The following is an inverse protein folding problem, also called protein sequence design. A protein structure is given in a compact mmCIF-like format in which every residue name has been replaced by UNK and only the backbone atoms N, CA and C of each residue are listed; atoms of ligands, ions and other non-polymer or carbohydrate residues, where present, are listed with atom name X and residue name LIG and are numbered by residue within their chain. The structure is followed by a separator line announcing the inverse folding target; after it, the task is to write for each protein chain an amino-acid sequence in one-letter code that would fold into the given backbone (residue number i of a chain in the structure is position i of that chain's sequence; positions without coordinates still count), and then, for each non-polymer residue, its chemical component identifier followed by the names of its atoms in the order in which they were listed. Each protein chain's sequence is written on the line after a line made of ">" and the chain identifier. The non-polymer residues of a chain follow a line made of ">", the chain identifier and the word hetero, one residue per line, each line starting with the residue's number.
data_IF_045294440405
#
_entry.id   IF_045294440405
#
_cell.length_a   1.000
_cell.length_b   1.000
_cell.length_c   1.000
_cell.angle_alpha   90.00
_cell.angle_beta   90.00
_cell.angle_gamma   90.00
#
_symmetry.space_group_name_H-M   'P 1'
#
loop_
_entity.id
_entity.type
_entity.pdbx_description
1 polymer ?
#
# COMPACT_ATOMS: atom_id res chain seq x y z
N UNK A 1 -15.56 4.65 -4.11
CA UNK A 1 -14.27 4.46 -5.56
C UNK A 1 -13.92 5.55 -6.05
N UNK A 2 -13.05 5.33 -6.97
CA UNK A 2 -12.40 6.91 -7.25
C UNK A 2 -13.00 7.81 -8.35
N UNK A 3 -14.23 7.63 -8.64
CA UNK A 3 -15.13 8.42 -9.38
C UNK A 3 -15.71 9.38 -8.02
N UNK A 4 -16.01 9.31 -7.31
CA UNK A 4 -16.12 9.92 -6.13
C UNK A 4 -14.89 10.39 -5.03
N UNK A 5 -13.75 10.07 -5.34
CA UNK A 5 -12.57 10.26 -4.89
C UNK A 5 -12.46 11.90 -6.00
N UNK A 6 -12.28 11.49 -7.03
CA UNK A 6 -12.29 12.69 -7.99
C UNK A 6 -13.16 13.73 -7.75
N UNK A 7 -14.39 13.51 -7.58
CA UNK A 7 -15.59 14.12 -7.42
C UNK A 7 -15.98 15.25 -6.20
N UNK A 8 -14.60 14.99 -5.03
CA UNK A 8 -14.63 15.86 -3.99
C UNK A 8 -12.95 16.23 -4.12
N UNK A 9 -12.20 15.81 -5.13
CA UNK A 9 -11.15 16.53 -5.51
C UNK A 9 -11.18 17.73 -6.25
N UNK A 10 -12.78 17.88 -7.21
CA UNK A 10 -12.29 18.77 -8.37
C UNK A 10 -13.68 19.47 -7.56
N UNK A 11 -15.12 19.06 -6.46
CA UNK A 11 -15.98 19.70 -6.59
C UNK A 11 -16.05 19.91 -4.80
N UNK A 12 -15.74 19.22 -4.13
CA UNK A 12 -16.01 18.82 -2.26
C UNK A 12 -15.12 19.76 -1.52
N UNK A 13 -14.87 21.15 -1.56
CA UNK A 13 -14.14 21.87 -0.92
C UNK A 13 -15.14 22.40 0.28
N UNK A 14 -16.38 22.65 0.56
CA UNK A 14 -17.14 22.55 1.48
C UNK A 14 -17.34 21.80 2.45
N UNK A 15 -17.07 20.26 1.77
CA UNK A 15 -16.66 19.31 2.63
C UNK A 15 -15.41 18.88 3.25
N UNK A 16 -14.63 19.29 2.43
CA UNK A 16 -12.99 18.89 2.67
C UNK A 16 -12.73 20.32 3.64
N UNK A 17 -13.35 20.97 3.73
CA UNK A 17 -12.62 22.19 4.67
C UNK A 17 -13.07 22.18 6.19
N UNK A 18 -14.25 20.53 6.30
CA UNK A 18 -14.83 20.57 7.47
C UNK A 18 -14.24 19.49 7.88
N UNK A 19 -12.77 18.93 7.70
CA UNK A 19 -12.00 17.98 7.93
C UNK A 19 -10.69 17.97 8.17
N UNK A 20 -9.90 17.67 8.72
CA UNK A 20 -8.34 17.93 8.62
C UNK A 20 -7.46 17.40 8.29
N UNK A 21 -7.86 16.10 7.53
CA UNK A 21 -7.37 15.13 6.26
C UNK A 21 -8.10 14.35 5.91
N UNK A 22 -8.24 13.79 4.74
CA UNK A 22 -8.93 12.86 4.40
C UNK A 22 -7.68 11.69 3.85
N UNK A 23 -7.82 10.24 3.73
CA UNK A 23 -7.34 9.27 3.68
C UNK A 23 -7.85 8.62 2.29
N UNK A 24 -7.04 7.97 1.42
CA UNK A 24 -7.34 7.49 0.60
C UNK A 24 -6.95 5.92 0.70
N UNK A 25 -7.61 4.88 0.90
CA UNK A 25 -7.24 3.73 0.96
C UNK A 25 -7.28 2.78 -0.41
N UNK A 26 -5.98 2.21 -1.18
CA UNK A 26 -6.21 1.24 -1.73
C UNK A 26 -7.41 0.07 -1.88
N UNK A 27 -7.96 -0.37 -2.91
CA UNK A 27 -8.61 -1.85 -2.88
C UNK A 27 -8.13 -3.03 -2.22
N UNK A 28 -7.85 -4.05 -1.68
CA UNK A 28 -7.35 -5.33 -1.78
C UNK A 28 -7.80 -6.53 -1.97
N UNK A 29 -8.23 -7.42 -2.85
CA UNK A 29 -8.81 -8.10 -3.21
C UNK A 29 -8.59 -9.56 -2.63
N UNK A 30 -8.76 -9.72 -1.61
CA UNK A 30 -8.68 -10.73 -0.29
C UNK A 30 -10.55 -10.75 0.42
N UNK A 31 -10.48 -11.90 0.74
CA UNK A 31 -11.79 -12.85 1.25
C UNK A 31 -12.60 -13.03 0.43
N UNK A 32 -13.87 -13.66 0.56
CA UNK A 32 -14.47 -13.92 -0.27
C UNK A 32 -15.12 -13.07 -1.19
N UNK A 33 -15.07 -12.24 -0.67
CA UNK A 33 -16.35 -11.02 -1.54
C UNK A 33 -14.85 -10.48 -2.80
N UNK A 34 -13.70 -11.11 -2.96
CA UNK A 34 -12.80 -10.31 -3.94
C UNK A 34 -13.29 -10.43 -5.13
N UNK A 35 -12.85 -8.87 -5.85
CA UNK A 35 -13.55 -8.18 -7.54
C UNK A 35 -12.09 -7.63 -7.76
N UNK A 36 -11.69 -8.67 -8.54
CA UNK A 36 -10.27 -7.96 -9.12
C UNK A 36 -10.40 -6.82 -10.66
N UNK A 37 -12.00 -6.82 -11.01
CA UNK A 37 -12.52 -5.88 -11.40
C UNK A 37 -12.46 -4.07 -10.74
N UNK A 38 -12.52 -4.55 -9.31
CA UNK A 38 -12.60 -2.80 -8.63
C UNK A 38 -10.62 -2.77 -7.99
N UNK A 39 -9.80 -3.32 -8.78
CA UNK A 39 -8.88 -2.66 -9.13
C UNK A 39 -8.05 -1.31 -9.08
N UNK A 40 -7.71 -1.07 -8.51
CA UNK A 40 -7.34 0.93 -8.80
C UNK A 40 -6.83 0.95 -9.90
N UNK A 41 -5.73 -0.14 -10.46
CA UNK A 41 -4.93 0.02 -11.50
C UNK A 41 -5.81 0.06 -12.42
N UNK A 42 -6.94 -0.83 -12.81
CA UNK A 42 -7.51 -0.93 -14.11
C UNK A 42 -8.66 0.66 -14.01
N UNK A 43 -8.47 1.22 -13.44
CA UNK A 43 -9.25 2.18 -13.66
C UNK A 43 -8.34 3.55 -14.78
N UNK A 44 -9.58 4.32 -15.37
CA UNK A 44 -8.73 4.78 -16.63
C UNK A 44 -8.85 5.99 -15.73
N UNK A 45 -8.83 6.68 -14.76
CA UNK A 45 -9.00 7.74 -14.16
C UNK A 45 -7.91 7.71 -13.31
N UNK A 46 -7.26 6.43 -13.17
CA UNK A 46 -6.39 6.59 -11.83
C UNK A 46 -4.76 7.89 -12.07
N UNK A 47 -4.71 8.20 -13.71
CA UNK A 47 -3.74 9.45 -13.60
C UNK A 47 -4.01 10.91 -13.27
N UNK A 48 -5.66 11.09 -13.75
CA UNK A 48 -6.50 12.20 -13.34
C UNK A 48 -6.54 12.36 -11.62
N UNK A 49 -6.35 11.12 -10.96
CA UNK A 49 -6.77 11.20 -9.48
C UNK A 49 -5.44 11.73 -8.97
N UNK A 50 -4.30 10.62 -9.32
CA UNK A 50 -2.95 11.31 -8.82
C UNK A 50 -3.17 13.25 -9.16
N UNK A 51 -3.00 13.41 -10.46
CA UNK A 51 -2.95 14.49 -11.28
C UNK A 51 -3.89 15.78 -10.50
N UNK A 52 -4.82 15.14 -9.46
CA UNK A 52 -5.52 16.17 -9.05
C UNK A 52 -5.01 16.48 -7.59
N UNK A 53 -4.61 15.40 -7.32
CA UNK A 53 -3.77 15.30 -5.81
C UNK A 53 -2.49 16.06 -5.71
N UNK A 54 -1.53 15.91 -6.82
CA UNK A 54 -0.34 16.83 -7.02
C UNK A 54 0.08 18.18 -7.43
N UNK A 55 -1.26 18.56 -8.35
CA UNK A 55 -1.28 19.64 -8.73
C UNK A 55 -2.19 20.81 -8.45
N UNK A 56 -3.54 20.14 -7.54
CA UNK A 56 -4.40 21.24 -6.89
C UNK A 56 -4.03 21.47 -5.32
N UNK A 57 -4.11 22.72 -4.99
CA UNK A 57 -4.52 23.05 -3.51
C UNK A 57 -5.34 22.55 -2.98
N UNK A 58 -5.73 21.55 -2.24
CA UNK A 58 -6.52 21.17 -1.34
C UNK A 58 -6.49 21.96 -0.04
N UNK A 59 -7.72 22.01 0.81
CA UNK A 59 -8.24 22.74 2.38
C UNK A 59 -7.90 21.62 3.24
N UNK A 60 -7.69 20.45 2.72
CA UNK A 60 -7.30 19.24 3.82
C UNK A 60 -5.99 18.61 2.96
N UNK A 61 -5.45 17.91 4.50
CA UNK A 61 -4.14 17.48 4.18
C UNK A 61 -5.05 15.93 3.69
N UNK A 62 -4.15 15.73 2.90
CA UNK A 62 -4.50 14.35 1.87
C UNK A 62 -3.14 13.21 2.21
N UNK A 63 -4.07 11.92 2.73
CA UNK A 63 -2.87 10.70 2.74
C UNK A 63 -3.72 10.05 2.30
N UNK A 64 -2.41 8.47 2.28
CA UNK A 64 -2.43 7.63 1.78
C UNK A 64 -2.38 5.96 2.65
N UNK A 65 -2.93 5.30 2.26
CA UNK A 65 -1.94 4.04 3.04
C UNK A 65 -0.65 3.71 2.04
N UNK A 66 -0.03 2.88 2.63
CA UNK A 66 1.51 2.04 2.20
C UNK A 66 1.52 1.54 0.93
N UNK A 67 0.36 0.65 0.67
CA UNK A 67 0.07 -0.07 -0.57
C UNK A 67 -0.51 0.65 -1.77
N UNK A 68 -0.13 2.17 -1.53
CA UNK A 68 -0.50 3.11 -2.72
C UNK A 68 0.76 3.71 -3.55
N UNK A 69 1.73 3.41 -2.96
CA UNK A 69 3.69 3.99 -2.67
C UNK A 69 3.51 4.05 -4.07
N UNK A 70 3.65 3.13 -4.76
CA UNK A 70 3.51 2.94 -6.13
C UNK A 70 2.90 4.04 -7.27
N UNK A 71 1.53 4.11 -7.00
CA UNK A 71 1.40 4.92 -7.60
C UNK A 71 1.43 6.60 -7.06
N UNK A 72 2.05 6.43 -6.46
CA UNK A 72 2.41 8.25 -5.40
C UNK A 72 3.99 8.31 -6.43
N UNK A 73 4.96 7.49 -6.42
CA UNK A 73 6.04 7.39 -6.77
C UNK A 73 6.24 7.35 -8.38
N UNK A 74 5.04 6.94 -8.88
CA UNK A 74 4.65 6.63 -10.72
C UNK A 74 4.25 8.05 -11.33
N UNK A 75 3.07 8.66 -10.40
CA UNK A 75 2.30 9.92 -11.16
C UNK A 75 2.33 10.95 -10.66
N UNK A 76 2.98 11.45 -9.47
CA UNK A 76 3.02 12.36 -8.66
C UNK A 76 4.36 13.31 -8.62
N UNK A 77 4.94 14.69 -9.04
CA UNK A 77 5.87 14.87 -8.87
C UNK A 77 6.07 16.22 -7.92
N UNK A 78 4.98 16.36 -6.92
CA UNK A 78 5.26 17.35 -5.67
C UNK A 78 5.03 16.71 -4.43
N UNK A 79 6.23 15.49 -4.40
CA UNK A 79 5.67 14.51 -3.17
C UNK A 79 7.01 14.80 -2.03
N UNK A 80 6.63 15.49 -0.49
CA UNK A 80 8.09 15.25 0.19
C UNK A 80 8.25 13.97 0.46
N UNK A 81 9.24 13.41 -0.22
CA UNK A 81 10.03 12.38 0.26
C UNK A 81 10.30 11.45 1.81
N UNK A 82 9.77 12.89 2.22
CA UNK A 82 10.02 12.51 4.04
C UNK A 82 8.97 11.70 4.76
N UNK A 83 7.72 12.09 4.06
CA UNK A 83 6.17 11.85 4.25
C UNK A 83 6.22 10.35 3.53
N UNK A 84 6.89 10.02 2.64
CA UNK A 84 6.26 9.04 2.09
C UNK A 84 7.04 7.71 2.59
N UNK A 85 5.72 6.88 2.97
CA UNK A 85 6.32 5.44 3.90
C UNK A 85 5.76 4.35 2.45
N UNK A 86 6.87 3.58 2.40
CA UNK A 86 6.68 2.31 1.82
C UNK A 86 6.09 1.13 2.79
N UNK A 87 6.26 -0.10 2.34
CA UNK A 87 5.39 -1.01 2.73
C UNK A 87 6.29 -1.56 4.13
N UNK A 88 5.57 -1.08 5.47
CA UNK A 88 6.11 -1.55 6.75
C UNK A 88 6.04 -2.70 7.58
N UNK A 89 5.68 -3.77 6.28
CA UNK A 89 5.22 -5.17 6.43
C UNK A 89 6.77 -5.94 7.30
N UNK A 90 6.60 -6.38 8.05
CA UNK A 90 8.09 -7.27 8.63
C UNK A 90 9.30 -6.44 8.81
N UNK A 91 8.98 -4.75 8.74
CA UNK A 91 10.39 -3.38 8.62
C UNK A 91 9.93 -3.12 10.25
N UNK A 92 8.66 -2.83 10.18
CA UNK A 92 8.23 -1.80 11.15
C UNK A 92 6.91 -2.46 11.87
N UNK A 93 6.35 -3.14 10.99
CA UNK A 93 5.08 -3.65 11.55
C UNK A 93 4.67 -5.33 11.82
N UNK A 94 4.02 -5.72 12.19
CA UNK A 94 3.81 -7.62 12.25
C UNK A 94 2.16 -7.38 12.48
N UNK A 95 1.48 -8.33 12.03
CA UNK A 95 -0.04 -8.53 12.13
C UNK A 95 -0.01 -9.94 13.26
N UNK A 96 -0.42 -10.10 14.04
CA UNK A 96 -1.00 -10.95 14.78
C UNK A 96 -2.62 -11.59 14.88
N UNK A 97 -2.61 -12.37 14.47
CA UNK A 97 -4.03 -12.69 14.38
C UNK A 97 -5.04 -13.42 15.73
N UNK A 98 -6.08 -13.46 15.91
CA UNK A 98 -6.60 -14.26 17.22
C UNK A 98 -6.38 -15.39 17.22
N UNK A 99 -5.86 -16.33 16.46
CA UNK A 99 -4.97 -17.48 16.92
C UNK A 99 -3.87 -17.82 17.18
N UNK A 100 -2.94 -16.09 17.70
CA UNK A 100 -1.93 -15.98 18.17
C UNK A 100 -0.94 -16.28 17.13
N UNK A 101 -1.09 -16.15 15.76
CA UNK A 101 -0.42 -16.53 14.87
C UNK A 101 0.29 -15.23 14.75
N UNK A 102 1.58 -14.91 14.23
CA UNK A 102 1.95 -13.95 13.76
C UNK A 102 2.49 -14.17 11.97
N UNK A 103 2.09 -12.46 11.51
CA UNK A 103 2.39 -12.60 10.29
C UNK A 103 2.95 -11.53 9.89
N UNK A 104 4.08 -10.90 8.62
CA UNK A 104 3.99 -10.07 8.42
C UNK A 104 3.41 -8.65 8.07
N UNK A 105 2.17 -9.41 7.62
CA UNK A 105 1.14 -8.27 7.14
C UNK A 105 -0.37 -9.25 7.02
N UNK A 106 -1.47 -8.65 7.73
CA UNK A 106 -2.50 -8.54 8.02
C UNK A 106 -3.33 -10.16 6.55
N UNK A 107 -3.16 -9.41 5.10
CA UNK A 107 -3.72 -9.72 4.49
C UNK A 107 -3.23 -11.13 4.43
N UNK A 108 -1.95 -11.40 4.67
CA UNK A 108 -1.23 -13.14 4.21
C UNK A 108 -1.78 -14.25 5.29
N UNK A 109 -2.29 -13.90 6.06
CA UNK A 109 -3.26 -14.91 7.14
C UNK A 109 -4.63 -15.89 6.57
N UNK A 110 -4.97 -15.29 5.12
CA UNK A 110 -5.79 -16.20 4.40
C UNK A 110 -4.83 -16.88 3.44
N UNK A 111 -3.83 -16.90 3.39
CA UNK A 111 -3.08 -17.73 2.15
C UNK A 111 -1.72 -18.77 3.19
N UNK A 112 -1.18 -17.96 4.08
CA UNK A 112 -0.17 -18.83 4.98
C UNK A 112 -0.72 -19.27 6.35
N UNK A 113 -0.34 -20.06 6.68
CA UNK A 113 -0.47 -20.50 8.17
C UNK A 113 0.13 -20.08 9.34
N UNK A 114 0.71 -18.57 9.20
CA UNK A 114 1.53 -18.15 10.43
C UNK A 114 2.62 -18.80 11.29
N UNK A 115 3.22 -17.87 11.98
CA UNK A 115 3.75 -18.24 12.92
C UNK A 115 3.35 -18.45 14.42
N UNK A 116 3.20 -19.33 15.03
CA UNK A 116 2.43 -20.12 16.42
C UNK A 116 3.50 -19.56 17.31
N UNK A 117 2.67 -18.13 18.16
CA UNK A 117 3.59 -17.48 19.40
C UNK A 117 3.75 -18.19 20.69
N UNK A 118 2.67 -19.59 20.37
CA UNK A 118 2.57 -19.99 21.63
C UNK A 118 3.94 -21.41 21.79
N UNK A 119 4.46 -21.25 20.52
CA UNK A 119 5.78 -22.27 20.41
C UNK A 119 6.73 -21.56 20.00
N UNK A 120 6.81 -20.39 19.61
CA UNK A 120 8.07 -19.24 19.35
C UNK A 120 7.85 -17.94 20.28
N UNK A 121 9.02 -17.65 20.49
CA UNK A 121 8.94 -15.74 20.78
C UNK A 121 9.10 -14.72 19.62
N UNK A 122 8.08 -13.57 19.77
CA UNK A 122 7.98 -12.71 19.02
C UNK A 122 9.09 -12.36 18.14
N UNK A 123 10.07 -12.83 18.96
CA UNK A 123 11.66 -12.31 18.39
C UNK A 123 12.34 -13.35 17.63
N UNK A 124 11.90 -14.11 18.06
CA UNK A 124 12.31 -15.65 17.20
C UNK A 124 11.76 -15.40 15.85
N UNK A 125 10.16 -15.18 15.56
CA UNK A 125 10.00 -14.88 14.43
C UNK A 125 9.88 -13.84 13.65
N UNK A 126 10.03 -12.93 14.44
CA UNK A 126 10.15 -11.65 13.44
C UNK A 126 11.99 -11.67 13.24
N UNK A 127 12.89 -12.29 13.46
CA UNK A 127 14.33 -12.20 12.71
C UNK A 127 14.78 -13.52 12.26
N UNK A 128 14.18 -14.80 12.75
CA UNK A 128 14.65 -16.25 11.88
C UNK A 128 13.07 -17.01 11.10
N UNK A 129 12.03 -16.05 11.06
CA UNK A 129 11.14 -17.07 10.32
C UNK A 129 10.66 -17.00 8.63
N UNK A 130 10.59 -17.63 7.87
CA UNK A 130 10.66 -17.14 6.91
C UNK A 130 9.66 -16.81 5.96
N UNK A 131 8.90 -16.06 6.36
CA UNK A 131 7.45 -15.41 6.10
C UNK A 131 7.91 -13.88 6.11
N UNK A 132 8.87 -13.51 7.25
CA UNK A 132 9.40 -12.23 7.36
C UNK A 132 10.59 -11.81 6.63
N UNK A 133 11.53 -12.95 6.42
CA UNK A 133 12.73 -12.41 5.82
C UNK A 133 12.45 -12.59 4.38
N UNK A 134 11.24 -13.21 3.40
CA UNK A 134 10.98 -13.50 2.49
C UNK A 134 10.32 -11.92 2.55
N UNK A 135 9.33 -11.55 3.01
CA UNK A 135 9.20 -10.55 3.14
C UNK A 135 10.33 -9.36 2.99
N UNK A 136 11.30 -9.42 3.15
CA UNK A 136 12.16 -7.89 3.63
C UNK A 136 13.18 -8.18 2.21
N UNK A 137 13.05 -9.10 2.16
CA UNK A 137 14.31 -9.60 0.40
C UNK A 137 13.74 -9.42 -0.44
N UNK A 138 11.95 -9.55 -0.88
CA UNK A 138 11.02 -9.47 -1.76
C UNK A 138 11.05 -7.53 -1.68
N UNK A 139 11.05 -7.09 -1.05
CA UNK A 139 11.22 -5.62 -0.50
C UNK A 139 12.58 -5.18 -0.84
N UNK A 140 13.94 -5.83 -0.75
CA UNK A 140 15.32 -5.66 -1.07
C UNK A 140 15.54 -5.88 -2.29
N UNK A 141 14.96 -6.68 -3.16
CA UNK A 141 15.40 -7.48 -4.17
C UNK A 141 15.47 -6.17 -5.25
N UNK A 142 15.93 -6.64 -6.77
CA UNK A 142 15.99 -5.96 -7.90
C UNK A 142 14.18 -6.23 -9.01
N UNK A 143 13.31 -6.81 -8.06
CA UNK A 143 11.95 -7.54 -8.75
C UNK A 143 11.53 -5.91 -9.89
N UNK A 144 11.93 -4.89 -10.08
CA UNK A 144 11.36 -3.91 -10.73
C UNK A 144 12.02 -3.64 -12.24
N UNK A 145 13.26 -4.60 -12.20
CA UNK A 145 13.97 -4.23 -12.89
C UNK A 145 14.50 -2.78 -13.37
N UNK A 146 15.27 -2.68 -12.26
CA UNK A 146 16.27 -0.98 -12.48
C UNK A 146 15.62 -0.02 -12.39
N UNK A 147 13.86 -0.46 -12.16
CA UNK A 147 13.37 1.27 -11.41
C UNK A 147 14.03 1.75 -11.09
N UNK A 148 13.94 3.58 -11.05
CA UNK A 148 14.70 4.69 -10.54
C UNK A 148 14.18 4.93 -9.47
N UNK A 149 12.08 4.35 -9.12
CA UNK A 149 11.90 5.02 -7.72
C UNK A 149 12.24 3.61 -6.71
N UNK A 150 12.67 2.61 -6.77
CA UNK A 150 13.12 1.49 -6.27
C UNK A 150 13.27 2.09 -4.62
N UNK A 151 13.94 3.09 -4.14
CA UNK A 151 14.56 3.60 -3.13
C UNK A 151 13.35 3.94 -2.10
N UNK A 152 12.13 4.62 -2.87
CA UNK A 152 11.18 5.31 -2.68
C UNK A 152 9.94 4.23 -2.41
N UNK A 153 9.74 3.20 -3.19
CA UNK A 153 8.50 2.44 -3.27
C UNK A 153 8.81 0.77 -2.58
N UNK A 154 9.93 0.64 -2.51
CA UNK A 154 10.61 -0.86 -2.07
C UNK A 154 10.13 -2.28 -3.17
N UNK A 155 9.75 -1.14 -4.46
CA UNK A 155 9.42 -3.07 -5.17
C UNK A 155 8.07 -2.85 -5.02
N UNK A 156 7.29 -2.16 -4.30
CA UNK A 156 5.51 -2.00 -4.24
C UNK A 156 5.18 -3.38 -2.95
N UNK A 157 4.04 -3.80 -3.64
CA UNK A 157 3.84 -4.81 -2.51
C UNK A 157 4.36 -6.20 -2.25
N UNK A 158 4.87 -6.54 -1.31
CA UNK A 158 5.58 -8.37 -1.16
C UNK A 158 4.52 -8.87 -1.44
N UNK A 159 3.20 -8.74 -1.78
CA UNK A 159 2.36 -9.93 -1.39
C UNK A 159 1.63 -9.94 -2.24
N UNK A 160 0.54 -9.29 -2.58
CA UNK A 160 -0.45 -8.64 -3.27
C UNK A 160 -0.15 -7.50 -4.93
N UNK A 161 0.72 -8.31 -5.63
CA UNK A 161 1.40 -7.78 -6.85
C UNK A 161 0.13 -7.15 -7.27
N UNK A 162 -0.54 -7.53 -7.77
CA UNK A 162 -1.73 -6.93 -8.70
C UNK A 162 -2.37 -5.30 -7.82
N UNK A 163 -2.09 -5.06 -6.84
CA UNK A 163 -2.53 -3.89 -6.42
C UNK A 163 -1.35 -2.69 -6.24
N UNK A 164 -0.41 -2.93 -6.82
CA UNK A 164 0.81 -2.00 -7.20
C UNK A 164 0.29 -1.08 -9.22
N UNK A 165 0.47 0.18 -8.64
CA UNK A 165 0.03 0.83 -9.71
C UNK A 165 1.09 1.44 -10.91
N UNK A 166 2.10 0.62 -10.75
CA UNK A 166 3.21 1.04 -11.97
C UNK A 166 2.71 0.95 -13.52
N UNK A 167 2.94 1.49 -14.22
CA UNK A 167 2.97 1.60 -15.35
C UNK A 167 3.43 0.22 -16.36
N UNK A 168 4.88 -0.64 -15.72
CA UNK A 168 5.11 -2.19 -15.92
C UNK A 168 5.02 -2.93 -14.97
N UNK A 169 4.11 -3.85 -15.52
CA UNK A 169 3.93 -4.96 -14.23
C UNK A 169 4.25 -6.14 -15.20
N UNK A 170 5.67 -6.29 -15.72
CA UNK A 170 5.57 -7.60 -16.33
C UNK A 170 5.79 -8.51 -15.38
#
# INVERSE_FOLDING_TARGET
>A
SIVKAIEWLEHGDELLDKCNAIIFLNYKPVGDGKDYRRLLRNSPLLRKFFNLVDRKKHPVKIGFDSCMVSGIVQYMNNINLTSLEPCDAGRFSAYISEDLKMYPCSFMMEYYEGEDLRKKSLMDVWNNSYSFNKTRDSLNSNRCNGCNQQKNCLNGCPFLREIDLCSNIN
#
